data_IF_573251851444
#
_entry.id   IF_573251851444
#
_cell.length_a   1.000
_cell.length_b   1.000
_cell.length_c   1.000
_cell.angle_alpha   90.00
_cell.angle_beta   90.00
_cell.angle_gamma   90.00
#
_symmetry.space_group_name_H-M   'P 1'
#
loop_
_entity.id
_entity.type
_entity.pdbx_description
1 polymer ?
#
# COMPACT_ATOMS: atom_id res chain seq x y z
N UNK A 1 5.61 -0.31 30.17
CA UNK A 1 4.60 0.73 29.69
C UNK A 1 4.66 1.47 28.19
N UNK A 2 5.83 1.98 27.58
CA UNK A 2 5.05 2.37 26.10
C UNK A 2 4.98 1.22 25.14
N UNK A 3 5.80 0.57 25.35
CA UNK A 3 5.88 -0.82 24.16
C UNK A 3 4.22 -1.56 24.17
N UNK A 4 3.52 -1.71 25.36
CA UNK A 4 2.05 -2.12 26.03
C UNK A 4 1.33 -1.40 25.01
N UNK A 5 1.38 0.00 25.39
CA UNK A 5 0.18 1.37 24.78
C UNK A 5 0.43 0.98 23.23
N UNK A 6 1.23 1.02 22.73
CA UNK A 6 2.20 0.67 21.52
C UNK A 6 1.14 -0.80 20.71
N UNK A 7 1.34 -1.48 21.68
CA UNK A 7 0.47 -3.13 21.16
C UNK A 7 -0.95 -2.95 21.01
N UNK A 8 -1.64 -1.98 22.02
CA UNK A 8 -2.85 -1.77 22.90
C UNK A 8 -2.98 -1.12 20.82
N UNK A 9 -3.03 0.23 20.65
CA UNK A 9 -2.84 0.68 19.17
C UNK A 9 -3.23 -0.21 18.44
N UNK A 10 -2.06 -1.11 17.84
CA UNK A 10 -2.21 -2.15 17.09
C UNK A 10 -3.28 -2.72 16.95
N UNK A 11 -4.01 -3.19 17.80
CA UNK A 11 -4.65 -4.29 18.29
C UNK A 11 -6.26 -3.86 17.46
N UNK A 12 -6.69 -2.33 18.36
CA UNK A 12 -7.74 -1.53 18.03
C UNK A 12 -7.48 -1.17 16.02
N UNK A 13 -6.05 -0.98 15.86
CA UNK A 13 -6.57 -0.62 14.50
C UNK A 13 -6.52 -1.67 13.02
N UNK A 14 -6.24 -3.10 13.82
CA UNK A 14 -6.26 -4.37 13.28
C UNK A 14 -7.45 -5.10 13.14
N UNK A 15 -8.27 -4.71 14.33
CA UNK A 15 -10.07 -4.87 13.89
C UNK A 15 -11.03 -4.11 13.14
N UNK A 16 -9.96 -2.64 13.50
CA UNK A 16 -11.07 -1.59 12.14
C UNK A 16 -10.94 -2.16 11.27
N UNK A 17 -9.25 -2.70 10.67
CA UNK A 17 -9.35 -3.37 9.39
C UNK A 17 -9.71 -4.37 8.65
N UNK A 18 -10.67 -5.04 9.86
CA UNK A 18 -10.91 -5.99 9.53
C UNK A 18 -12.39 -5.89 8.55
N UNK A 19 -13.16 -4.62 8.85
CA UNK A 19 -14.17 -3.55 7.97
C UNK A 19 -13.44 -3.02 6.78
N UNK A 20 -12.70 -2.22 7.44
CA UNK A 20 -11.99 -1.44 6.61
C UNK A 20 -10.39 -1.57 6.19
N UNK A 21 -10.30 -2.07 5.29
CA UNK A 21 -8.90 -2.25 5.23
C UNK A 21 -7.91 -0.98 4.58
N UNK A 22 -8.56 -0.39 3.83
CA UNK A 22 -7.72 0.99 3.20
C UNK A 22 -8.03 2.27 3.50
N UNK A 23 -8.94 2.48 5.01
CA UNK A 23 -8.70 3.37 5.74
C UNK A 23 -7.51 4.22 6.30
N UNK A 24 -7.62 5.36 5.73
CA UNK A 24 -6.42 6.27 5.79
C UNK A 24 -6.08 6.69 7.06
N UNK A 25 -4.82 6.97 7.31
CA UNK A 25 -4.79 7.36 9.09
C UNK A 25 -5.80 8.60 9.47
N UNK A 26 -5.84 9.98 9.09
CA UNK A 26 -6.72 11.16 9.60
C UNK A 26 -8.24 10.46 9.27
N UNK A 27 -8.73 9.61 8.88
CA UNK A 27 -9.51 9.34 9.37
C UNK A 27 -9.78 8.33 10.24
N UNK A 28 -8.84 7.19 10.13
CA UNK A 28 -8.72 6.26 11.12
C UNK A 28 -8.82 7.13 12.90
N UNK A 29 -7.77 8.16 13.07
CA UNK A 29 -8.27 8.63 14.02
C UNK A 29 -8.98 9.67 14.77
N UNK A 30 -10.14 9.80 13.91
CA UNK A 30 -11.53 9.97 14.01
C UNK A 30 -12.45 8.61 14.18
N UNK A 31 -12.21 8.10 13.55
CA UNK A 31 -13.32 7.15 13.55
C UNK A 31 -12.96 5.65 15.16
N UNK A 32 -11.95 5.84 15.73
CA UNK A 32 -11.55 5.14 16.70
C UNK A 32 -11.38 6.33 18.01
N UNK A 33 -11.77 7.25 17.79
CA UNK A 33 -11.71 8.44 18.81
C UNK A 33 -12.71 7.48 20.07
N UNK A 34 -14.15 7.04 20.05
CA UNK A 34 -14.53 6.59 21.14
C UNK A 34 -13.90 5.38 21.19
N UNK A 35 -13.42 4.33 20.35
CA UNK A 35 -12.65 2.95 20.97
C UNK A 35 -11.05 3.60 21.93
N UNK A 36 -10.29 4.59 21.27
CA UNK A 36 -8.82 5.24 21.98
C UNK A 36 -9.92 5.70 23.37
N UNK A 37 -10.62 6.21 23.80
CA UNK A 37 -11.74 7.01 24.77
C UNK A 37 -11.80 5.53 25.98
N UNK A 38 -12.68 4.80 25.30
CA UNK A 38 -12.53 3.46 26.25
C UNK A 38 -11.54 2.69 26.81
N UNK A 39 -10.80 3.10 25.72
CA UNK A 39 -9.29 2.02 25.94
C UNK A 39 -8.75 2.80 26.93
N UNK A 40 -8.93 4.20 27.33
CA UNK A 40 -8.28 5.26 27.73
C UNK A 40 -6.52 5.68 27.19
N UNK A 41 -6.67 5.59 26.14
CA UNK A 41 -5.57 5.75 25.25
C UNK A 41 -5.33 7.14 25.09
N UNK A 42 -4.43 8.16 25.00
CA UNK A 42 -4.48 9.63 24.66
C UNK A 42 -3.42 9.39 23.53
N UNK A 43 -3.92 9.29 21.89
CA UNK A 43 -3.13 8.92 20.94
C UNK A 43 -3.84 10.42 20.05
N UNK A 44 -2.74 11.36 19.64
CA UNK A 44 -2.49 12.41 18.55
C UNK A 44 -2.16 11.89 17.06
N UNK A 45 -2.47 12.42 16.62
CA UNK A 45 -2.29 12.66 15.18
C UNK A 45 -0.67 12.12 14.74
N UNK A 46 0.17 12.42 15.40
CA UNK A 46 1.53 12.57 15.05
C UNK A 46 1.88 11.20 15.35
N UNK A 47 1.41 10.90 16.80
CA UNK A 47 1.86 9.61 17.13
C UNK A 47 0.93 8.41 16.82
N UNK A 48 -0.03 8.39 16.46
CA UNK A 48 -0.69 7.26 15.69
C UNK A 48 0.03 7.18 14.22
N UNK A 49 0.52 8.22 13.34
CA UNK A 49 1.64 8.08 12.43
C UNK A 49 2.64 7.19 12.69
N UNK A 50 3.61 7.47 13.80
CA UNK A 50 4.67 6.84 13.93
C UNK A 50 4.92 5.63 14.40
N UNK A 51 3.58 5.33 15.26
CA UNK A 51 3.26 3.73 15.56
C UNK A 51 3.26 3.09 14.12
N UNK A 52 2.02 3.53 13.42
CA UNK A 52 1.40 2.68 12.51
C UNK A 52 2.99 2.71 10.99
N UNK A 53 3.57 4.00 11.13
CA UNK A 53 5.22 3.32 10.10
C UNK A 53 5.77 2.49 10.95
N UNK A 54 6.35 2.76 12.09
CA UNK A 54 6.64 1.70 12.69
C UNK A 54 6.80 0.21 12.44
N UNK A 55 5.23 0.17 12.35
CA UNK A 55 4.97 -1.40 11.86
C UNK A 55 4.33 -1.62 10.76
N UNK A 56 4.91 -0.50 10.19
CA UNK A 56 5.00 -0.80 8.17
C UNK A 56 2.94 -1.07 7.95
N UNK A 57 2.34 -0.49 8.90
CA UNK A 57 0.70 -0.32 8.82
C UNK A 57 0.34 0.94 7.73
N UNK A 58 1.46 1.46 7.08
CA UNK A 58 0.33 2.54 6.40
C UNK A 58 -0.08 2.30 4.88
N UNK A 59 -1.02 2.71 4.80
CA UNK A 59 -1.61 2.19 3.40
C UNK A 59 -1.08 3.07 2.38
N UNK A 60 -0.53 1.91 1.62
CA UNK A 60 0.44 2.49 0.77
C UNK A 60 -0.32 2.97 -0.42
N UNK A 61 -0.08 3.92 -1.33
CA UNK A 61 -0.27 4.16 -2.59
C UNK A 61 -0.23 3.16 -3.51
N UNK A 62 -1.47 2.71 -4.46
CA UNK A 62 -0.86 1.83 -5.86
C UNK A 62 -0.44 2.75 -6.79
N UNK A 63 0.41 1.39 -7.07
CA UNK A 63 1.67 2.37 -8.19
C UNK A 63 0.74 2.69 -9.58
N UNK A 64 0.65 3.45 -10.20
CA UNK A 64 -0.28 4.49 -11.49
C UNK A 64 0.51 2.96 -12.34
N UNK A 65 1.61 3.06 -12.68
CA UNK A 65 2.38 2.16 -13.89
C UNK A 65 1.66 0.33 -13.72
N UNK A 66 0.97 -0.40 -14.40
CA UNK A 66 0.73 -1.55 -14.16
C UNK A 66 1.85 -2.32 -15.13
N UNK A 67 2.54 -3.11 -15.20
CA UNK A 67 2.96 -4.05 -16.07
C UNK A 67 2.53 -4.95 -17.25
N UNK A 68 2.01 -4.70 -18.13
CA UNK A 68 0.76 -5.54 -18.61
C UNK A 68 1.21 -6.22 -19.65
N UNK A 69 2.51 -6.07 -19.64
CA UNK A 69 3.57 -6.99 -20.60
C UNK A 69 4.16 -8.31 -19.60
N UNK A 70 3.28 -9.59 -19.54
CA UNK A 70 4.36 -11.01 -19.29
C UNK A 70 5.43 -11.22 -20.28
N UNK A 71 6.35 -10.52 -19.96
CA UNK A 71 7.69 -10.71 -20.35
C UNK A 71 7.81 -12.53 -20.37
N UNK A 72 7.61 -13.15 -19.50
CA UNK A 72 8.07 -14.25 -19.20
C UNK A 72 6.38 -15.43 -19.45
N UNK A 73 6.05 -15.12 -20.93
CA UNK A 73 5.30 -15.92 -21.21
C UNK A 73 5.62 -17.07 -21.61
N UNK A 74 4.79 -18.50 -22.09
CA UNK A 74 5.37 -19.76 -22.21
C UNK A 74 5.41 -19.99 -23.88
N UNK A 75 4.83 -18.86 -24.58
CA UNK A 75 4.73 -19.09 -25.84
C UNK A 75 5.88 -18.55 -26.77
N UNK A 76 6.19 -19.17 -27.77
CA UNK A 76 7.42 -18.58 -28.54
C UNK A 76 6.99 -17.22 -28.70
N UNK A 77 7.93 -15.91 -28.22
CA UNK A 77 8.13 -14.72 -29.27
C UNK A 77 9.27 -14.79 -30.54
N UNK A 78 8.37 -14.45 -31.71
CA UNK A 78 9.40 -14.12 -32.70
C UNK A 78 9.86 -12.33 -32.86
N UNK A 79 11.27 -12.70 -32.93
CA UNK A 79 12.05 -11.84 -32.66
C UNK A 79 11.60 -10.04 -33.85
N UNK A 80 11.85 -9.05 -33.32
CA UNK A 80 11.99 -8.15 -34.25
C UNK A 80 12.31 -8.53 -35.40
N UNK A 81 11.34 -9.00 -36.46
CA UNK A 81 12.49 -8.91 -37.65
C UNK A 81 13.23 -7.66 -38.36
N UNK A 82 12.29 -6.71 -38.26
CA UNK A 82 12.47 -5.29 -39.14
C UNK A 82 13.92 -4.81 -38.09
N UNK A 83 13.73 -4.64 -36.75
CA UNK A 83 15.05 -3.74 -35.97
C UNK A 83 16.12 -3.96 -36.29
N UNK A 84 16.59 -4.49 -37.30
CA UNK A 84 17.76 -4.66 -38.13
C UNK A 84 17.90 -4.64 -39.62
N UNK A 85 16.87 -4.03 -40.23
CA UNK A 85 17.15 -4.55 -41.53
C UNK A 85 17.00 -2.76 -42.14
N UNK A 86 18.05 -2.26 -42.82
CA UNK A 86 17.78 -1.32 -43.80
C UNK A 86 17.44 -0.90 -44.62
N UNK A 87 16.06 -0.31 -44.59
CA UNK A 87 15.09 -0.05 -46.18
C UNK A 87 15.62 1.04 -46.74
N UNK A 88 16.11 0.05 -47.83
CA UNK A 88 16.59 1.06 -48.85
C UNK A 88 15.33 1.97 -50.17
N UNK A 89 14.42 1.18 -50.56
CA UNK A 89 13.61 1.74 -51.24
C UNK A 89 11.77 1.41 -50.39
N UNK A 90 10.83 2.08 -51.63
CA UNK A 90 9.41 1.76 -51.14
C UNK A 90 9.15 0.76 -51.45
N UNK A 91 8.34 0.25 -50.77
CA UNK A 91 7.42 -1.29 -50.69
C UNK A 91 8.67 -2.15 -50.44
N UNK A 92 9.56 -2.07 -49.27
CA UNK A 92 10.25 -3.08 -48.73
C UNK A 92 9.64 -3.35 -47.05
#
# INVERSE_FOLDING_TARGET
>A
MRLEIEQQIIEIVRERRKSLPREGVRKLLKSLDADFTEANIKVGRDTLFNVLRKHQMLTLRKRTSARTTNSYHRFYKYNNIIKDVEVTRSNQ
#
